data_IF_137114632061
#
_entry.id   IF_137114632061
#
_cell.length_a   1.000
_cell.length_b   1.000
_cell.length_c   1.000
_cell.angle_alpha   90.00
_cell.angle_beta   90.00
_cell.angle_gamma   90.00
#
_symmetry.space_group_name_H-M   'P 1'
#
loop_
_entity.id
_entity.type
_entity.pdbx_description
1 polymer ?
#
# COMPACT_ATOMS: atom_id res chain seq x y z
N UNK A 1 -7.35 4.41 -5.90
CA UNK A 1 -6.20 4.23 -5.82
C UNK A 1 -5.89 3.76 -4.74
N UNK A 2 -4.60 3.05 -4.14
CA UNK A 2 -4.44 2.72 -2.32
C UNK A 2 -5.11 3.50 -1.73
N UNK A 3 -5.92 3.48 -0.69
CA UNK A 3 -6.13 3.98 0.83
C UNK A 3 -4.75 4.94 1.09
N UNK A 4 -4.86 5.82 1.42
CA UNK A 4 -3.89 6.84 2.17
C UNK A 4 -3.89 7.34 3.57
N UNK A 5 -5.44 7.14 4.13
CA UNK A 5 -5.48 7.45 5.41
C UNK A 5 -4.96 6.57 6.27
N UNK A 6 -4.89 6.99 7.59
CA UNK A 6 -4.04 6.15 8.82
C UNK A 6 -5.09 5.22 8.68
N UNK A 7 -3.91 3.77 9.20
CA UNK A 7 -4.94 2.40 9.25
C UNK A 7 -4.62 2.30 10.83
N UNK A 8 -5.94 2.13 11.62
CA UNK A 8 -6.00 2.37 12.63
C UNK A 8 -5.11 1.40 13.46
N UNK A 9 -4.54 0.80 12.83
CA UNK A 9 -3.73 -0.70 13.41
C UNK A 9 -2.86 -0.45 13.77
N UNK A 10 -1.79 -0.37 12.57
CA UNK A 10 -0.78 0.43 12.09
C UNK A 10 -0.33 1.56 12.18
N UNK A 11 -1.01 2.42 12.51
CA UNK A 11 -1.17 3.57 12.94
C UNK A 11 0.12 4.53 11.95
N UNK A 12 -0.31 4.24 10.87
CA UNK A 12 0.73 4.89 9.82
C UNK A 12 -0.44 4.75 8.38
N UNK A 13 0.24 5.50 7.37
CA UNK A 13 -0.95 5.18 6.09
C UNK A 13 -1.14 3.81 5.85
N UNK A 14 -2.87 3.54 5.25
CA UNK A 14 -2.73 2.35 4.62
C UNK A 14 -2.02 1.56 3.06
N UNK A 15 -0.96 2.70 2.80
CA UNK A 15 -0.47 2.80 1.53
C UNK A 15 1.03 1.97 2.10
N UNK A 16 1.32 2.72 3.31
CA UNK A 16 3.12 2.39 3.71
C UNK A 16 2.64 0.95 4.23
N UNK A 17 0.95 0.57 5.07
CA UNK A 17 1.31 -0.80 5.48
C UNK A 17 1.17 -1.67 4.52
N UNK A 18 0.48 -1.49 3.32
CA UNK A 18 0.57 -2.52 1.83
C UNK A 18 1.98 -2.75 1.18
N UNK A 19 2.97 -1.71 1.38
CA UNK A 19 3.83 -1.70 1.32
C UNK A 19 5.17 -2.30 2.00
N UNK A 20 4.74 -2.27 3.29
CA UNK A 20 6.04 -2.68 4.76
C UNK A 20 5.56 -3.60 5.34
N UNK A 21 4.15 -3.89 5.37
CA UNK A 21 3.56 -5.30 6.04
C UNK A 21 3.03 -6.56 4.91
N UNK A 22 3.49 -8.01 4.96
CA UNK A 22 3.40 -9.29 4.68
C UNK A 22 1.81 -9.16 5.34
N UNK A 23 1.07 -10.08 4.10
CA UNK A 23 -0.28 -10.27 4.46
C UNK A 23 -0.79 -9.49 4.71
N UNK A 24 -0.70 -8.07 4.22
CA UNK A 24 -1.61 -6.87 4.22
C UNK A 24 -2.26 -6.65 2.74
N UNK A 25 -3.27 -6.79 2.79
CA UNK A 25 -3.84 -6.03 1.82
C UNK A 25 -5.71 -6.08 1.94
N UNK A 26 -6.50 -5.01 1.45
CA UNK A 26 -8.04 -5.21 0.97
C UNK A 26 -8.45 -6.51 0.05
N UNK A 27 -8.08 -7.87 -0.08
CA UNK A 27 -8.51 -8.93 -0.89
C UNK A 27 -8.67 -10.06 -0.09
N UNK A 28 -8.76 -9.74 1.51
CA UNK A 28 -9.25 -11.10 2.32
C UNK A 28 -10.98 -10.87 2.49
N UNK A 29 -11.36 -12.17 2.24
CA UNK A 29 -13.05 -12.21 2.89
C UNK A 29 -13.69 -12.43 1.64
N UNK A 30 -13.28 -12.89 0.42
CA UNK A 30 -14.16 -12.61 -0.93
C UNK A 30 -15.03 -12.05 -1.04
N UNK A 31 -16.58 -12.09 -1.08
CA UNK A 31 -17.42 -11.43 -1.60
C UNK A 31 -17.70 -10.33 -0.46
N UNK A 32 -16.90 -10.01 0.62
CA UNK A 32 -17.22 -8.82 1.47
C UNK A 32 -16.17 -7.69 1.12
N UNK A 33 -15.21 -7.62 0.23
CA UNK A 33 -14.11 -7.01 -0.78
C UNK A 33 -15.01 -6.24 -0.83
N UNK A 34 -14.08 -5.36 -1.50
CA UNK A 34 -13.91 -4.15 -2.96
C UNK A 34 -13.46 -5.13 -4.04
N UNK A 35 -13.33 -6.28 -4.05
CA UNK A 35 -13.04 -7.22 -5.29
C UNK A 35 -13.98 -8.32 -5.45
N UNK A 36 -15.06 -8.81 -6.04
CA UNK A 36 -15.54 -9.63 -6.32
C UNK A 36 -14.80 -10.98 -7.06
N UNK A 37 -14.21 -10.32 -7.97
CA UNK A 37 -13.11 -11.85 -8.30
C UNK A 37 -11.26 -11.00 -8.52
N UNK A 38 -10.41 -11.59 -7.53
CA UNK A 38 -9.23 -10.96 -7.71
C UNK A 38 -8.16 -12.68 -8.35
N UNK A 39 -7.27 -11.92 -8.77
CA UNK A 39 -5.80 -13.09 -8.50
C UNK A 39 -5.05 -12.62 -7.76
N UNK A 40 -4.79 -11.54 -6.66
CA UNK A 40 -4.18 -11.91 -5.72
C UNK A 40 -4.66 -12.15 -4.30
N UNK A 41 -4.24 -13.27 -3.25
CA UNK A 41 -5.19 -13.19 -2.55
C UNK A 41 -4.06 -12.89 -0.94
N UNK A 42 -2.85 -13.33 -1.51
CA UNK A 42 -1.65 -13.69 -0.11
C UNK A 42 -1.37 -12.04 0.61
N UNK A 43 -1.72 -11.32 0.28
CA UNK A 43 -1.44 -9.63 0.77
C UNK A 43 0.07 -9.23 0.69
N UNK A 44 0.75 -9.80 -0.44
CA UNK A 44 1.80 -10.58 0.00
C UNK A 44 3.06 -9.11 -1.40
N UNK A 45 2.12 -9.50 -2.41
CA UNK A 45 2.37 -9.12 -3.73
C UNK A 45 3.77 -7.15 -3.70
N UNK A 46 3.14 -6.83 -3.80
CA UNK A 46 3.43 -5.24 -3.58
C UNK A 46 4.27 -5.14 -2.51
N UNK A 47 4.38 -5.51 -1.37
CA UNK A 47 5.10 -5.45 -0.04
C UNK A 47 6.65 -6.32 -0.68
N UNK A 48 6.61 -7.62 -1.40
CA UNK A 48 7.67 -8.20 -1.90
C UNK A 48 8.62 -7.03 -2.71
N UNK A 49 7.63 -6.93 -3.73
CA UNK A 49 8.43 -5.56 -4.54
C UNK A 49 9.33 -4.83 -4.44
N UNK A 50 8.45 -4.14 -3.10
CA UNK A 50 9.02 -3.38 -2.58
C UNK A 50 10.37 -3.66 -1.81
N UNK A 51 10.25 -4.85 -1.15
CA UNK A 51 11.94 -4.92 -0.57
C UNK A 51 12.73 -5.36 -0.98
N UNK A 52 12.47 -6.40 -2.24
CA UNK A 52 13.22 -6.27 -3.69
C UNK A 52 13.99 -5.22 -4.24
N UNK A 53 13.78 -4.16 -4.54
CA UNK A 53 13.80 -2.94 -5.35
C UNK A 53 14.87 -2.31 -4.74
N UNK A 54 15.73 -1.66 -5.03
CA UNK A 54 16.64 -0.61 -4.40
C UNK A 54 15.78 0.82 -4.27
N UNK A 55 15.21 0.96 -5.07
CA UNK A 55 13.85 2.29 -4.89
C UNK A 55 12.69 2.05 -5.37
N UNK A 56 11.93 2.80 -4.68
CA UNK A 56 10.39 2.33 -5.60
C UNK A 56 10.05 3.82 -4.79
N UNK A 57 9.21 4.25 -5.73
CA UNK A 57 7.90 5.67 -5.62
C UNK A 57 6.45 4.94 -5.62
N UNK A 58 6.08 5.53 -5.22
CA UNK A 58 3.90 4.52 -4.71
C UNK A 58 3.35 6.32 -5.64
N UNK A 59 2.76 6.53 -6.43
CA UNK A 59 1.41 7.72 -6.39
C UNK A 59 0.56 7.04 -6.68
N UNK A 60 -0.66 8.00 -5.75
CA UNK A 60 -2.08 7.73 -5.59
C UNK A 60 -2.65 9.10 -6.15
N UNK A 61 -3.17 8.38 -7.43
CA UNK A 61 -4.52 9.42 -7.52
C UNK A 61 -5.77 9.47 -7.26
N UNK A 62 -6.12 9.99 -6.11
CA UNK A 62 -7.37 10.18 -5.02
C UNK A 62 -7.56 11.64 -4.51
N UNK A 63 -9.45 11.78 -4.40
CA UNK A 63 -9.70 12.81 -4.14
C UNK A 63 -9.13 14.30 -4.60
N UNK A 64 -8.81 14.14 -5.80
CA UNK A 64 -8.44 14.98 -6.75
C UNK A 64 -7.11 15.61 -7.00
N UNK A 65 -6.59 14.78 -6.49
CA UNK A 65 -5.24 15.22 -5.60
C UNK A 65 -4.36 14.41 -5.85
N UNK A 66 -3.08 14.49 -5.92
CA UNK A 66 -1.89 13.29 -6.31
C UNK A 66 -1.63 12.82 -4.68
N UNK A 67 -1.07 11.74 -4.36
CA UNK A 67 -0.36 11.78 -3.04
C UNK A 67 1.04 10.54 -3.30
N UNK A 68 1.86 10.60 -2.70
CA UNK A 68 3.24 10.24 -3.03
C UNK A 68 4.73 9.41 -1.63
N UNK A 69 4.59 8.59 -1.73
CA UNK A 69 5.48 7.64 -1.09
C UNK A 69 6.76 7.12 -1.64
N UNK A 70 7.90 7.13 -1.01
CA UNK A 70 9.16 6.65 -1.37
C UNK A 70 9.76 5.62 -0.12
N UNK A 71 10.48 4.54 -0.82
CA UNK A 71 11.11 3.48 -0.44
C UNK A 71 12.30 3.52 -0.88
N UNK A 72 12.92 3.15 -0.42
CA UNK A 72 14.60 2.17 -0.58
C UNK A 72 14.78 0.69 0.01
N UNK A 73 15.04 -0.06 -0.25
CA UNK A 73 15.19 -1.63 -0.13
C UNK A 73 14.22 -1.94 1.10
N UNK A 74 12.47 -1.63 0.54
CA UNK A 74 11.86 -1.97 1.14
C UNK A 74 11.64 -1.25 2.30
N UNK A 75 12.52 -0.04 2.74
CA UNK A 75 12.04 1.10 4.02
C UNK A 75 11.74 2.33 3.44
N UNK A 76 10.32 2.79 4.02
CA UNK A 76 9.68 3.84 3.95
C UNK A 76 11.19 5.29 4.21
N UNK A 77 10.93 5.81 2.88
CA UNK A 77 11.81 7.22 3.14
C UNK A 77 11.41 8.68 3.66
N UNK A 78 9.55 8.25 3.63
CA UNK A 78 8.91 9.83 4.44
C UNK A 78 7.29 9.13 4.40
N UNK A 79 6.91 9.91 5.36
CA UNK A 79 5.24 9.27 5.39
C UNK A 79 4.81 10.10 3.75
N UNK A 80 3.52 9.44 3.77
CA UNK A 80 2.73 9.71 2.83
C UNK A 80 2.49 12.03 2.44
N UNK A 81 2.64 12.23 1.38
CA UNK A 81 2.44 13.81 1.50
C UNK A 81 1.45 14.04 0.49
N UNK A 82 1.19 14.72 -0.10
CA UNK A 82 -0.18 15.20 -1.18
C UNK A 82 1.00 16.33 -2.23
N UNK A 83 1.37 15.57 -3.13
CA UNK A 83 1.54 16.71 -4.07
C UNK A 83 0.90 17.91 -5.17
#
# INVERSE_FOLDING_TARGET
>A
GIPVDIHKQTKVSALETIMTVLHAGGKFGGENTGYKVSGGLHGVGASVVNALSIYMKVAVHKDGGIYMQEYSKGKTKAKVKKI
#
